data_IF_948692686460
#
_entry.id   IF_948692686460
#
_cell.length_a   1.000
_cell.length_b   1.000
_cell.length_c   1.000
_cell.angle_alpha   90.00
_cell.angle_beta   90.00
_cell.angle_gamma   90.00
#
_symmetry.space_group_name_H-M   'P 1'
#
loop_
_entity.id
_entity.type
_entity.pdbx_description
1 polymer ?
#
# COMPACT_ATOMS: atom_id res chain seq x y z
N UNK A 1 55.44 37.97 -60.07
CA UNK A 1 55.57 36.56 -58.77
C UNK A 1 54.11 36.96 -57.56
N UNK A 2 54.04 35.90 -57.10
CA UNK A 2 52.93 35.26 -56.50
C UNK A 2 53.00 36.01 -55.40
N UNK A 3 52.06 36.89 -54.50
CA UNK A 3 51.50 37.04 -53.27
C UNK A 3 50.07 37.05 -52.54
N UNK A 4 49.70 35.87 -52.56
CA UNK A 4 48.25 35.42 -51.74
C UNK A 4 48.32 35.79 -50.76
N UNK A 5 47.37 36.95 -50.23
CA UNK A 5 47.15 37.25 -48.81
C UNK A 5 45.65 36.93 -48.86
N UNK A 6 45.35 35.97 -48.23
CA UNK A 6 44.51 34.91 -47.39
C UNK A 6 43.30 35.91 -46.84
N UNK A 7 41.94 35.60 -46.93
CA UNK A 7 40.59 35.99 -46.05
C UNK A 7 40.73 35.17 -44.31
N UNK A 8 41.32 36.00 -43.50
CA UNK A 8 40.54 35.44 -41.93
C UNK A 8 39.36 35.65 -41.94
N UNK A 9 38.21 34.81 -41.78
CA UNK A 9 36.64 34.62 -41.57
C UNK A 9 37.31 34.87 -39.48
N UNK A 10 36.72 35.77 -39.34
CA UNK A 10 36.49 35.70 -37.83
C UNK A 10 34.50 35.82 -37.56
N UNK A 11 33.97 34.75 -37.48
CA UNK A 11 32.82 34.11 -37.49
C UNK A 11 32.47 34.33 -36.06
N UNK A 12 31.94 35.03 -34.72
CA UNK A 12 32.46 35.35 -33.54
C UNK A 12 30.76 34.00 -33.07
N UNK A 13 30.70 32.88 -32.81
CA UNK A 13 29.96 32.00 -32.55
C UNK A 13 29.97 32.55 -30.73
N UNK A 14 28.29 33.32 -30.94
CA UNK A 14 28.07 33.59 -29.63
C UNK A 14 27.45 32.42 -29.22
N UNK A 15 27.65 31.60 -28.35
CA UNK A 15 27.57 30.36 -27.63
C UNK A 15 26.82 31.09 -26.47
N UNK A 16 25.25 30.82 -26.68
CA UNK A 16 24.68 31.35 -25.61
C UNK A 16 24.34 29.85 -24.78
N UNK A 17 24.78 29.90 -23.52
CA UNK A 17 24.56 28.55 -22.78
C UNK A 17 23.25 28.91 -22.29
N UNK A 18 22.54 27.76 -22.81
CA UNK A 18 21.16 27.34 -22.31
C UNK A 18 21.30 26.47 -21.01
N UNK A 19 21.31 27.27 -19.85
CA UNK A 19 20.97 26.39 -18.36
C UNK A 19 20.19 25.55 -18.15
N UNK A 20 19.67 24.59 -18.25
CA UNK A 20 18.69 24.11 -18.33
C UNK A 20 18.29 23.75 -16.85
N UNK A 21 17.07 24.68 -16.59
CA UNK A 21 17.07 24.35 -15.02
C UNK A 21 15.42 23.20 -15.51
N UNK A 22 16.15 21.92 -15.15
CA UNK A 22 15.34 20.88 -14.72
C UNK A 22 14.31 21.03 -13.75
N UNK A 23 13.29 21.15 -13.56
CA UNK A 23 12.32 21.45 -12.75
C UNK A 23 12.34 19.43 -11.59
N UNK A 24 12.54 19.88 -10.31
CA UNK A 24 12.27 18.93 -9.21
C UNK A 24 11.58 17.91 -10.22
N UNK A 25 11.88 16.79 -10.65
CA UNK A 25 10.20 15.47 -10.53
C UNK A 25 9.90 15.37 -8.67
N UNK A 26 8.29 16.24 -8.84
CA UNK A 26 7.35 15.70 -7.68
C UNK A 26 7.12 14.70 -7.66
N UNK A 27 7.72 14.04 -6.91
CA UNK A 27 7.17 12.08 -6.45
C UNK A 27 5.68 12.68 -6.07
N UNK A 28 4.83 12.57 -7.20
CA UNK A 28 3.10 12.42 -6.45
C UNK A 28 2.60 11.39 -5.28
N UNK A 29 2.60 12.43 -4.22
CA UNK A 29 2.31 12.02 -2.82
C UNK A 29 1.48 10.41 -2.87
N UNK A 30 2.22 9.49 -1.90
CA UNK A 30 1.24 8.27 -2.40
C UNK A 30 -0.12 8.90 -1.79
N UNK A 31 -1.45 7.76 -2.85
CA UNK A 31 -2.55 7.83 -1.95
C UNK A 31 -3.18 7.64 -0.62
N UNK A 32 -2.25 6.72 -0.17
CA UNK A 32 -2.40 6.14 1.37
C UNK A 32 -0.44 5.38 1.65
N UNK A 33 -0.80 6.08 2.77
CA UNK A 33 0.88 6.03 3.78
C UNK A 33 0.16 5.48 5.41
N UNK A 34 0.05 4.16 4.98
CA UNK A 34 -0.79 3.31 6.06
C UNK A 34 0.81 2.74 6.78
N UNK A 35 -0.21 2.78 8.55
CA UNK A 35 1.39 2.48 9.48
C UNK A 35 0.50 0.93 10.12
N UNK A 36 1.43 0.31 10.23
CA UNK A 36 1.38 -1.19 11.02
C UNK A 36 2.40 -1.51 11.99
N UNK A 37 2.05 -1.41 13.13
CA UNK A 37 3.39 -0.95 14.48
C UNK A 37 3.11 -1.69 15.42
N UNK A 38 1.63 -1.86 16.23
CA UNK A 38 1.96 -3.01 16.97
C UNK A 38 0.28 -3.26 16.79
N UNK A 39 0.03 -4.07 17.93
CA UNK A 39 -1.47 -5.18 18.28
C UNK A 39 -2.63 -4.25 18.73
N UNK A 40 -1.96 -2.60 18.99
CA UNK A 40 -3.17 -1.35 19.20
C UNK A 40 -2.77 -0.41 18.20
N UNK A 41 -1.42 -0.25 17.59
CA UNK A 41 -1.55 0.81 16.79
C UNK A 41 -1.35 0.16 14.74
N UNK A 42 -2.59 -0.11 14.39
CA UNK A 42 -2.18 -0.62 12.92
C UNK A 42 -3.45 -0.44 12.16
N UNK A 43 -3.54 -0.30 10.81
CA UNK A 43 -4.10 -0.26 9.60
C UNK A 43 -4.69 -1.54 9.15
N UNK A 44 -6.05 -1.43 8.59
CA UNK A 44 -6.56 -2.50 7.59
C UNK A 44 -6.96 -1.78 6.47
N UNK A 45 -6.92 -2.37 4.92
CA UNK A 45 -7.96 -2.09 4.45
C UNK A 45 -9.10 -3.30 4.20
N UNK A 46 -10.08 -2.25 4.00
CA UNK A 46 -11.59 -2.43 3.71
C UNK A 46 -12.36 -2.12 2.37
N UNK A 47 -13.64 -2.45 2.62
CA UNK A 47 -14.51 -2.12 1.36
C UNK A 47 -14.65 -0.55 1.37
N UNK A 48 -14.86 -0.01 0.41
CA UNK A 48 -15.51 1.65 0.55
C UNK A 48 -16.68 2.47 1.27
N UNK A 49 -17.50 1.17 1.24
CA UNK A 49 -18.52 1.09 2.19
C UNK A 49 -19.31 0.00 2.66
N UNK A 50 -19.94 0.49 3.93
CA UNK A 50 -20.31 -0.68 4.58
C UNK A 50 -21.32 -2.02 4.23
N UNK A 51 -20.82 -3.21 3.74
CA UNK A 51 -21.58 -4.41 3.49
C UNK A 51 -21.53 -4.75 1.96
N UNK A 52 -20.38 -3.92 1.46
CA UNK A 52 -19.40 -4.42 0.11
C UNK A 52 -19.09 -5.78 0.02
N UNK A 53 -19.05 -6.12 -0.99
CA UNK A 53 -18.19 -7.27 -1.08
C UNK A 53 -16.47 -6.90 -0.76
N UNK A 54 -16.26 -8.46 -0.60
CA UNK A 54 -14.68 -7.57 -0.23
C UNK A 54 -13.73 -8.01 -1.45
N UNK A 55 -14.21 -9.14 -2.16
CA UNK A 55 -13.10 -9.69 -3.34
C UNK A 55 -14.08 -8.48 -4.12
N UNK A 56 -15.36 -8.22 -4.60
CA UNK A 56 -15.57 -7.21 -5.27
C UNK A 56 -14.66 -5.39 -5.65
N UNK A 57 -14.64 -5.32 -4.08
CA UNK A 57 -13.98 -4.16 -4.17
C UNK A 57 -12.07 -4.02 -4.00
N UNK A 58 -11.38 -5.25 -4.02
CA UNK A 58 -9.99 -5.04 -4.09
C UNK A 58 -9.32 -4.49 -4.99
N UNK A 59 -9.91 -3.43 -5.65
CA UNK A 59 -9.20 -2.40 -6.13
C UNK A 59 -9.59 -1.20 -6.09
N UNK A 60 -10.37 -0.48 -5.06
CA UNK A 60 -11.35 0.29 -3.99
C UNK A 60 -10.63 0.58 -2.98
N UNK A 61 -10.69 -0.73 -2.17
CA UNK A 61 -10.12 -0.53 -0.63
C UNK A 61 -9.51 1.16 -0.14
N UNK A 62 -10.13 1.22 0.71
CA UNK A 62 -10.09 2.31 1.84
C UNK A 62 -9.03 2.13 3.18
N UNK A 63 -8.91 2.38 3.55
CA UNK A 63 -7.49 2.42 4.82
C UNK A 63 -8.38 2.90 6.24
N UNK A 64 -8.92 1.52 6.93
CA UNK A 64 -9.25 2.14 8.46
C UNK A 64 -8.54 1.87 9.28
N UNK A 65 -7.77 2.05 10.54
CA UNK A 65 -6.74 2.29 11.55
C UNK A 65 -7.72 2.39 13.00
N UNK A 66 -6.61 1.56 14.22
CA UNK A 66 -6.99 2.13 15.50
C UNK A 66 -6.92 3.09 15.72
N UNK A 67 -6.83 4.09 15.23
CA UNK A 67 -6.83 5.45 15.51
C UNK A 67 -6.27 6.44 13.86
N UNK A 68 -6.53 7.54 13.46
CA UNK A 68 -6.60 8.54 12.32
C UNK A 68 -5.30 8.71 12.07
N UNK A 69 -4.37 8.63 12.73
CA UNK A 69 -2.74 9.40 12.57
C UNK A 69 -1.81 7.90 12.24
N UNK A 70 -2.77 6.83 12.12
CA UNK A 70 -1.69 6.21 10.81
C UNK A 70 -2.09 5.77 9.74
N UNK A 71 -2.64 6.83 8.97
CA UNK A 71 -2.76 7.30 7.51
C UNK A 71 -4.37 6.30 7.20
N UNK A 72 -5.07 6.63 8.43
CA UNK A 72 -6.79 5.88 7.22
C UNK A 72 -7.59 6.24 8.29
N UNK A 73 -8.91 6.20 7.99
CA UNK A 73 -10.35 6.64 9.29
C UNK A 73 -9.85 5.52 10.22
N UNK A 74 -10.73 5.92 11.39
CA UNK A 74 -10.89 4.99 12.61
C UNK A 74 -11.67 3.80 11.93
N UNK A 75 -11.77 2.79 12.39
CA UNK A 75 -12.37 1.60 12.56
C UNK A 75 -13.55 1.38 13.16
N UNK A 76 -14.74 1.53 12.19
CA UNK A 76 -16.15 0.77 13.48
C UNK A 76 -15.92 0.43 14.79
N UNK A 77 -16.58 0.42 16.06
CA UNK A 77 -16.07 0.46 17.36
C UNK A 77 -16.30 -1.04 17.38
N UNK A 78 -15.65 -1.99 17.96
CA UNK A 78 -16.03 -3.02 18.22
C UNK A 78 -15.63 -4.07 17.25
N UNK A 79 -14.92 -2.97 15.97
CA UNK A 79 -14.66 -4.63 14.77
C UNK A 79 -13.96 -5.16 14.86
N UNK A 80 -12.71 -4.76 15.24
CA UNK A 80 -11.41 -5.65 15.94
C UNK A 80 -11.68 -6.16 17.16
N UNK A 81 -11.22 -7.40 16.89
CA UNK A 81 -11.76 -8.67 18.58
C UNK A 81 -10.39 -9.04 19.12
N UNK A 82 -9.77 -9.57 18.23
CA UNK A 82 -8.03 -9.78 18.22
C UNK A 82 -7.56 -9.27 17.44
N UNK A 83 -6.52 -8.61 18.16
CA UNK A 83 -5.33 -8.53 17.04
C UNK A 83 -3.76 -8.92 17.68
N UNK A 84 -2.85 -9.13 16.64
CA UNK A 84 -1.46 -10.12 17.09
C UNK A 84 -0.45 -9.27 16.32
N UNK A 85 0.63 -8.82 16.48
CA UNK A 85 1.43 -8.16 16.08
C UNK A 85 2.71 -9.23 15.74
N UNK A 86 3.39 -8.90 14.70
CA UNK A 86 4.95 -9.99 14.45
C UNK A 86 5.52 -8.73 13.63
N UNK A 87 6.95 -9.02 13.96
CA UNK A 87 7.57 -8.14 13.01
C UNK A 87 8.97 -9.08 13.27
N UNK A 88 9.73 -9.06 11.84
CA UNK A 88 10.80 -9.94 11.68
C UNK A 88 11.70 -8.38 10.58
N UNK A 89 12.95 -8.99 10.11
CA UNK A 89 13.65 -7.87 9.70
C UNK A 89 12.83 -7.50 8.68
N UNK A 90 11.95 -8.36 7.51
CA UNK A 90 11.70 -8.17 6.34
C UNK A 90 10.57 -7.78 6.32
N UNK A 91 9.89 -7.45 7.41
CA UNK A 91 8.14 -7.33 7.01
C UNK A 91 7.55 -7.21 8.71
N UNK A 92 6.40 -6.43 8.90
CA UNK A 92 5.67 -6.19 10.28
C UNK A 92 4.07 -6.42 9.25
N UNK A 93 3.52 -7.40 10.26
CA UNK A 93 2.08 -7.81 10.49
C UNK A 93 1.35 -7.93 11.53
N UNK A 94 0.00 -7.83 11.38
CA UNK A 94 -0.87 -8.15 12.51
C UNK A 94 -2.07 -9.05 11.80
N UNK A 95 -2.21 -10.19 12.75
CA UNK A 95 -3.48 -10.89 11.82
C UNK A 95 -4.46 -11.00 13.49
N UNK A 96 -5.55 -11.64 13.02
CA UNK A 96 -6.70 -11.58 14.36
C UNK A 96 -7.98 -11.78 13.50
N UNK A 97 -8.89 -11.61 14.73
CA UNK A 97 -10.41 -11.27 14.41
C UNK A 97 -11.06 -10.19 14.44
N UNK A 98 -12.00 -9.81 13.68
CA UNK A 98 -13.07 -9.18 13.24
C UNK A 98 -14.38 -9.71 13.96
N UNK A 99 -15.06 -8.67 14.30
CA UNK A 99 -16.88 -8.50 14.19
C UNK A 99 -17.27 -8.22 12.96
N UNK A 100 -17.65 -9.10 11.83
CA UNK A 100 -17.90 -8.54 10.23
C UNK A 100 -19.52 -7.35 10.52
N UNK A 101 -19.88 -7.75 11.54
CA UNK A 101 -21.53 -7.09 11.58
C UNK A 101 -21.17 -5.45 12.18
N UNK A 102 -20.22 -5.02 12.40
CA UNK A 102 -19.26 -3.89 12.82
C UNK A 102 -19.40 -3.00 11.41
N UNK A 103 -19.36 -3.41 10.15
CA UNK A 103 -19.11 -2.95 9.20
C UNK A 103 -20.11 -4.02 8.16
N UNK A 104 -21.13 -4.23 8.53
CA UNK A 104 -22.18 -4.80 8.00
C UNK A 104 -22.01 -5.90 6.34
N UNK A 105 -20.81 -6.63 6.89
CA UNK A 105 -20.11 -7.37 6.06
C UNK A 105 -20.64 -8.63 5.98
N UNK A 106 -21.32 -9.56 4.76
CA UNK A 106 -21.92 -10.79 4.83
C UNK A 106 -21.24 -12.17 5.36
N UNK A 107 -21.73 -12.43 6.32
CA UNK A 107 -21.48 -13.98 6.06
C UNK A 107 -21.31 -15.01 5.70
N UNK A 108 -21.71 -14.68 3.92
CA UNK A 108 -21.63 -15.53 3.19
C UNK A 108 -19.83 -14.60 1.72
N UNK A 109 -19.26 -14.06 2.48
CA UNK A 109 -18.45 -13.27 1.52
C UNK A 109 -17.37 -13.67 2.25
N UNK A 110 -16.67 -14.47 1.27
CA UNK A 110 -15.55 -15.46 1.18
C UNK A 110 -14.44 -14.77 1.44
N UNK A 111 -14.32 -13.40 1.40
CA UNK A 111 -13.04 -12.28 1.45
C UNK A 111 -12.48 -12.09 0.11
N UNK A 112 -11.05 -11.17 -0.10
CA UNK A 112 -10.71 -10.16 -0.72
C UNK A 112 -9.25 -10.59 -0.58
N UNK A 113 -8.32 -10.02 -0.99
CA UNK A 113 -7.23 -9.54 -1.01
C UNK A 113 -6.54 -7.93 -1.40
N UNK A 114 -6.66 -6.84 -0.80
CA UNK A 114 -6.27 -6.09 -1.23
C UNK A 114 -4.95 -6.00 -1.14
N UNK A 115 -3.91 -5.28 -2.45
CA UNK A 115 -2.57 -5.64 -2.20
C UNK A 115 -2.62 -4.18 -3.01
N UNK A 116 -0.88 -3.85 -2.95
CA UNK A 116 0.08 -2.83 -3.65
C UNK A 116 -0.22 -3.01 -5.00
N UNK A 117 -0.53 -3.72 -6.33
CA UNK A 117 -1.13 -3.99 -7.54
C UNK A 117 -2.51 -3.41 -7.54
N UNK A 118 -3.59 -3.53 -6.38
CA UNK A 118 -5.01 -3.59 -6.80
C UNK A 118 -4.79 -1.83 -6.34
N UNK A 119 -4.19 -1.55 -5.21
CA UNK A 119 -4.53 -0.23 -4.68
C UNK A 119 -2.73 0.85 -4.93
N UNK A 120 -2.91 1.04 -6.07
CA UNK A 120 -1.85 1.34 -6.63
C UNK A 120 -1.51 3.05 -5.76
N UNK A 121 -0.17 3.38 -5.87
CA UNK A 121 0.65 4.76 -4.98
C UNK A 121 0.19 3.94 -3.62
N UNK A 122 0.24 3.26 -3.09
CA UNK A 122 0.20 3.32 -1.49
C UNK A 122 1.22 2.35 -0.90
N UNK A 123 1.61 2.95 0.34
CA UNK A 123 2.74 2.39 1.51
C UNK A 123 2.41 1.72 2.24
N UNK A 124 2.88 1.04 3.04
CA UNK A 124 2.52 0.49 4.21
C UNK A 124 4.01 0.20 5.10
N UNK A 125 4.05 1.15 6.16
CA UNK A 125 5.06 1.36 6.59
C UNK A 125 6.37 2.28 6.02
N UNK A 126 6.14 2.84 5.04
CA UNK A 126 6.82 3.34 3.89
C UNK A 126 7.47 1.97 2.78
N UNK A 127 7.18 0.89 2.80
CA UNK A 127 7.11 -0.21 2.06
C UNK A 127 6.29 -0.16 0.95
N UNK A 128 6.62 -0.75 -0.38
CA UNK A 128 5.69 -0.98 -1.60
C UNK A 128 4.71 -2.00 -1.10
N UNK A 129 5.26 -2.83 -1.03
CA UNK A 129 4.61 -4.52 -0.98
C UNK A 129 4.12 -4.39 0.27
N UNK A 130 2.62 -5.13 0.46
CA UNK A 130 1.91 -5.10 1.56
C UNK A 130 1.03 -6.24 0.65
N UNK A 131 0.13 -7.13 1.33
CA UNK A 131 -1.05 -7.58 1.22
C UNK A 131 -2.22 -7.29 2.64
N UNK A 132 -3.32 -7.34 2.37
CA UNK A 132 -4.53 -7.42 3.26
C UNK A 132 -5.52 -8.42 2.77
N UNK A 133 -6.04 -9.10 3.65
CA UNK A 133 -7.35 -10.02 4.03
C UNK A 133 -8.18 -9.71 4.25
N UNK A 134 -9.77 -9.80 4.60
CA UNK A 134 -10.58 -9.66 5.21
C UNK A 134 -11.32 -10.84 4.56
N UNK A 135 -11.83 -11.56 5.82
CA UNK A 135 -12.71 -12.66 5.18
C UNK A 135 -13.83 -12.92 6.35
N UNK A 136 -14.87 -12.62 6.04
CA UNK A 136 -16.06 -11.92 6.75
C UNK A 136 -16.97 -13.66 7.16
N UNK A 137 -16.90 -14.64 6.10
CA UNK A 137 -17.28 -16.01 6.50
C UNK A 137 -16.63 -16.05 7.69
N UNK A 138 -15.42 -16.15 8.14
CA UNK A 138 -14.03 -16.86 8.59
C UNK A 138 -14.29 -15.50 10.28
N UNK A 139 -14.80 -14.31 9.91
CA UNK A 139 -14.90 -13.75 10.96
C UNK A 139 -12.84 -13.38 11.17
N UNK A 140 -12.59 -13.25 9.77
CA UNK A 140 -10.47 -13.58 9.98
C UNK A 140 -9.85 -11.96 9.21
N UNK A 141 -9.09 -11.29 9.94
CA UNK A 141 -8.34 -10.60 8.98
C UNK A 141 -6.71 -10.68 9.12
N UNK A 142 -5.95 -10.33 7.78
CA UNK A 142 -4.50 -10.29 8.42
C UNK A 142 -4.22 -8.91 7.17
N UNK A 143 -2.52 -8.29 7.75
CA UNK A 143 -2.23 -7.14 6.98
C UNK A 143 -0.91 -7.46 7.41
N UNK A 144 0.15 -7.78 6.31
CA UNK A 144 1.93 -7.67 6.12
C UNK A 144 2.26 -6.72 5.24
N UNK A 145 3.29 -5.77 5.35
CA UNK A 145 3.59 -5.12 5.19
C UNK A 145 4.90 -5.40 5.07
N UNK A 146 5.40 -5.52 3.67
CA UNK A 146 6.55 -5.93 3.29
C UNK A 146 7.92 -5.24 2.89
N UNK A 147 8.50 -5.37 3.03
CA UNK A 147 10.05 -4.79 2.28
C UNK A 147 10.12 -5.41 0.87
N UNK A 148 10.02 -6.89 0.85
CA UNK A 148 10.44 -7.96 -0.53
C UNK A 148 9.10 -8.28 -0.88
N UNK A 149 8.67 -8.03 -2.39
CA UNK A 149 7.55 -8.72 -2.92
C UNK A 149 7.56 -10.27 -2.08
N UNK A 150 8.48 -10.95 -2.19
CA UNK A 150 8.75 -12.38 -1.83
C UNK A 150 7.73 -12.55 -0.31
N UNK A 151 7.81 -11.65 0.48
CA UNK A 151 7.04 -12.05 1.71
C UNK A 151 5.69 -11.23 1.72
N UNK A 152 5.18 -10.83 0.80
CA UNK A 152 3.95 -10.35 0.37
C UNK A 152 3.12 -11.46 -1.07
N UNK A 153 2.89 -12.39 -0.81
CA UNK A 153 2.15 -13.05 -2.07
C UNK A 153 1.15 -12.60 -2.10
N UNK A 154 1.38 -12.57 -3.51
CA UNK A 154 -0.44 -12.12 -4.38
C UNK A 154 -0.79 -12.97 -5.37
N UNK A 155 -2.10 -12.55 -5.87
CA UNK A 155 -2.64 -13.85 -6.89
C UNK A 155 -2.95 -15.40 -6.01
N UNK A 156 -3.16 -15.55 -4.91
CA UNK A 156 -3.19 -16.50 -4.18
C UNK A 156 -4.15 -16.37 -3.04
N UNK A 157 -5.29 -15.73 -3.16
CA UNK A 157 -5.81 -15.10 -2.31
C UNK A 157 -6.70 -15.92 -1.36
N UNK A 158 -7.56 -16.88 -2.72
CA UNK A 158 -8.39 -17.75 -2.16
C UNK A 158 -7.72 -18.91 -1.10
N UNK A 159 -6.83 -18.38 -0.81
CA UNK A 159 -6.19 -19.58 0.20
C UNK A 159 -6.53 -19.10 1.85
N UNK A 160 -6.43 -18.19 1.73
CA UNK A 160 -6.67 -17.16 2.69
C UNK A 160 -5.49 -16.59 4.13
N UNK A 161 -5.84 -16.24 5.14
CA UNK A 161 -5.24 -15.29 5.96
C UNK A 161 -4.23 -16.48 6.74
N UNK A 162 -4.42 -16.93 6.83
CA UNK A 162 -3.68 -18.54 7.61
C UNK A 162 -2.39 -18.72 6.80
N UNK A 163 -2.65 -18.85 5.11
CA UNK A 163 -1.84 -19.27 4.59
C UNK A 163 -1.09 -17.76 4.01
N UNK A 164 -1.45 -17.14 3.82
CA UNK A 164 -0.57 -16.19 3.04
C UNK A 164 -0.10 -15.22 3.71
N UNK A 165 -0.32 -14.84 5.40
CA UNK A 165 0.01 -14.39 6.50
C UNK A 165 -0.35 -15.65 7.86
N UNK A 166 0.83 -16.24 7.76
CA UNK A 166 0.85 -17.21 9.17
C UNK A 166 0.96 -16.38 10.19
N UNK A 167 0.51 -16.38 11.54
CA UNK A 167 0.22 -15.79 12.67
C UNK A 167 -0.72 -16.50 13.21
N UNK A 168 -1.45 -15.60 14.72
CA UNK A 168 -2.19 -15.95 15.67
C UNK A 168 -3.81 -15.19 15.04
N UNK A 169 -4.18 -16.05 15.12
CA UNK A 169 -5.82 -15.79 15.03
C UNK A 169 -6.86 -15.82 15.74
N UNK A 170 -6.12 -16.22 17.24
CA UNK A 170 -7.13 -16.43 18.57
C UNK A 170 -8.22 -15.12 18.76
#
# INVERSE_FOLDING_TARGET
>A
MKSTATLIVFALLAFFAMVSNALPMERRAPKYQIQVKSETAFCSFMPPHAGDDVGATENDGIPMCTNSSLGGKTFPTGFIKSAHYASTANYQQVTGRIDRTKYSLSAKDGGGQYDHLDISSTTCNGYKYFVNLIEPDANTFCIRCCKNRADCKVGISTYGCARIVPGNYN
#
